data_IF_728483552543
#
_entry.id   IF_728483552543
#
_cell.length_a   1.000
_cell.length_b   1.000
_cell.length_c   1.000
_cell.angle_alpha   90.00
_cell.angle_beta   90.00
_cell.angle_gamma   90.00
#
_symmetry.space_group_name_H-M   'P 1'
#
loop_
_entity.id
_entity.type
_entity.pdbx_description
1 polymer ?
#
# COMPACT_ATOMS: atom_id res chain seq x y z
N UNK A 1 16.42 -9.44 -20.47
CA UNK A 1 16.46 -8.07 -18.98
C UNK A 1 14.65 -8.27 -18.74
N UNK A 2 14.47 -9.40 -18.35
CA UNK A 2 13.08 -9.61 -18.10
C UNK A 2 12.60 -10.26 -16.78
N UNK A 3 13.22 -10.62 -16.08
CA UNK A 3 13.08 -11.42 -14.40
C UNK A 3 13.19 -10.06 -13.43
N UNK A 4 13.68 -9.19 -13.72
CA UNK A 4 13.91 -8.15 -12.56
C UNK A 4 12.34 -7.46 -12.72
N UNK A 5 11.68 -7.44 -13.21
CA UNK A 5 10.36 -6.18 -13.52
C UNK A 5 9.63 -7.32 -12.54
N UNK A 6 9.14 -8.08 -12.74
CA UNK A 6 8.44 -9.16 -11.83
C UNK A 6 8.43 -9.42 -10.24
N UNK A 7 10.23 -9.22 -9.71
CA UNK A 7 10.62 -9.41 -8.66
C UNK A 7 10.14 -7.91 -7.44
N UNK A 8 9.69 -6.97 -8.64
CA UNK A 8 9.18 -5.92 -7.89
C UNK A 8 7.70 -5.14 -7.58
N UNK A 9 7.26 -5.74 -8.26
CA UNK A 9 5.99 -6.27 -8.25
C UNK A 9 4.82 -6.75 -7.13
N UNK A 10 6.04 -8.20 -7.34
CA UNK A 10 5.76 -9.16 -5.78
C UNK A 10 6.28 -8.78 -4.52
N UNK A 11 7.70 -7.66 -4.33
CA UNK A 11 7.83 -7.10 -3.60
C UNK A 11 6.79 -5.86 -3.40
N UNK A 12 6.45 -5.49 -3.64
CA UNK A 12 4.80 -4.18 -3.64
C UNK A 12 3.74 -4.90 -3.31
N UNK A 13 3.35 -5.84 -4.07
CA UNK A 13 2.52 -6.34 -3.39
C UNK A 13 2.33 -7.62 -2.07
N UNK A 14 3.27 -7.78 -1.73
CA UNK A 14 3.76 -8.35 -0.35
C UNK A 14 3.66 -7.41 0.83
N UNK A 15 3.78 -6.03 0.51
CA UNK A 15 4.09 -5.09 1.90
C UNK A 15 2.08 -5.06 1.97
N UNK A 16 1.16 -4.52 1.08
CA UNK A 16 -0.19 -4.72 1.26
C UNK A 16 -0.43 -5.97 2.06
N UNK A 17 -0.52 -7.08 1.71
CA UNK A 17 -0.37 -8.26 2.42
C UNK A 17 -0.08 -8.43 3.73
N UNK A 18 1.27 -8.15 4.33
CA UNK A 18 2.03 -7.92 5.29
C UNK A 18 0.91 -7.32 6.68
N UNK A 19 0.52 -5.83 5.73
CA UNK A 19 -0.32 -5.24 6.60
C UNK A 19 -1.37 -5.91 7.06
N UNK A 20 -2.00 -6.91 5.98
CA UNK A 20 -3.56 -7.09 6.75
C UNK A 20 -3.38 -8.31 7.07
N UNK A 21 -2.53 -9.38 7.31
CA UNK A 21 -2.10 -10.51 8.17
C UNK A 21 -1.79 -9.86 9.23
N UNK A 22 -0.94 -8.82 9.57
CA UNK A 22 -0.90 -7.99 10.77
C UNK A 22 -2.52 -7.66 11.68
N UNK A 23 -2.69 -7.46 11.02
CA UNK A 23 -4.71 -7.11 12.11
C UNK A 23 -5.92 -8.58 12.32
N UNK A 24 -5.42 -9.52 11.50
CA UNK A 24 -6.04 -10.75 10.74
C UNK A 24 -5.25 -11.35 12.64
N UNK A 25 -4.21 -11.34 12.56
CA UNK A 25 -3.24 -12.03 13.77
C UNK A 25 -3.49 -11.68 15.38
N UNK A 26 -3.64 -10.10 15.32
CA UNK A 26 -4.14 -9.03 16.63
C UNK A 26 -5.70 -9.40 17.05
N UNK A 27 -6.47 -9.84 15.76
CA UNK A 27 -7.70 -10.27 16.48
C UNK A 27 -8.08 -11.72 16.74
N UNK A 28 -7.04 -12.46 15.78
CA UNK A 28 -6.82 -13.99 16.69
C UNK A 28 -6.53 -14.23 18.23
N UNK A 29 -5.48 -13.14 18.19
CA UNK A 29 -5.15 -13.36 19.78
C UNK A 29 -6.31 -12.36 20.92
N UNK A 30 -6.80 -12.09 20.07
CA UNK A 30 -8.00 -11.29 21.31
C UNK A 30 -8.92 -12.12 21.39
N UNK A 31 -9.10 -13.25 20.31
CA UNK A 31 -10.35 -14.07 20.37
C UNK A 31 -9.79 -14.90 21.13
N UNK A 32 -8.60 -15.53 21.13
CA UNK A 32 -8.23 -16.87 21.61
C UNK A 32 -7.55 -16.18 22.84
N UNK A 33 -7.30 -15.89 24.01
CA UNK A 33 -7.50 -14.75 24.98
C UNK A 33 -8.25 -14.31 25.67
N UNK A 34 -9.49 -13.72 25.08
CA UNK A 34 -10.83 -13.63 25.37
C UNK A 34 -11.14 -14.88 26.04
N UNK A 35 -11.32 -15.65 24.76
CA UNK A 35 -11.71 -17.28 25.40
C UNK A 35 -11.61 -18.26 26.21
N UNK A 36 -10.09 -17.79 26.14
CA UNK A 36 -8.92 -18.78 27.17
C UNK A 36 -9.59 -18.35 28.61
N UNK A 37 -10.10 -16.96 28.72
CA UNK A 37 -10.32 -16.24 30.02
C UNK A 37 -11.37 -16.25 30.61
N UNK A 38 -12.41 -16.18 29.74
CA UNK A 38 -13.73 -17.12 29.83
C UNK A 38 -13.84 -18.33 29.82
N UNK A 39 -13.12 -19.55 29.86
CA UNK A 39 -13.42 -20.65 29.98
C UNK A 39 -12.94 -20.81 31.69
N UNK A 40 -11.92 -19.95 32.42
CA UNK A 40 -11.53 -19.63 33.79
C UNK A 40 -12.12 -19.35 34.43
N UNK A 41 -12.83 -18.00 34.17
CA UNK A 41 -13.88 -17.04 34.78
C UNK A 41 -15.12 -17.30 34.91
N UNK A 42 -15.90 -18.06 33.79
CA UNK A 42 -16.91 -18.28 33.34
C UNK A 42 -17.57 -16.89 33.22
N UNK A 43 -16.96 -15.72 33.05
CA UNK A 43 -17.77 -14.64 32.58
C UNK A 43 -17.77 -14.45 31.19
N UNK A 44 -18.57 -14.17 30.57
CA UNK A 44 -18.43 -14.05 29.26
C UNK A 44 -18.26 -12.59 29.07
N UNK A 45 -18.36 -11.76 29.79
CA UNK A 45 -18.31 -10.30 29.31
C UNK A 45 -16.79 -10.21 29.35
N UNK A 46 -15.82 -11.01 29.80
CA UNK A 46 -14.44 -10.89 28.95
C UNK A 46 -14.14 -11.01 27.56
N UNK A 47 -14.95 -12.10 26.74
CA UNK A 47 -14.83 -12.44 25.85
C UNK A 47 -15.55 -10.84 24.94
N UNK A 48 -16.09 -10.55 24.98
CA UNK A 48 -16.51 -9.01 24.50
C UNK A 48 -15.53 -7.87 24.55
N UNK A 49 -14.64 -7.72 25.85
CA UNK A 49 -13.92 -6.76 26.31
C UNK A 49 -12.51 -6.92 25.15
N UNK A 50 -12.08 -8.37 25.34
CA UNK A 50 -10.93 -8.38 24.73
C UNK A 50 -11.03 -8.38 23.17
N UNK A 51 -12.06 -8.52 22.54
CA UNK A 51 -12.21 -8.78 21.42
C UNK A 51 -12.40 -7.57 20.58
N UNK A 52 -13.13 -6.29 21.45
CA UNK A 52 -12.81 -4.96 21.10
C UNK A 52 -11.68 -4.21 21.39
N UNK A 53 -11.22 -4.56 21.85
CA UNK A 53 -9.82 -4.38 22.75
C UNK A 53 -8.62 -4.83 20.91
N UNK A 54 -8.71 -6.25 20.69
CA UNK A 54 -8.22 -7.10 20.07
C UNK A 54 -8.62 -6.02 18.41
N UNK A 55 -9.55 -5.82 18.02
CA UNK A 55 -9.76 -4.84 17.03
C UNK A 55 -9.41 -3.57 17.04
N UNK A 56 -9.51 -3.05 17.65
CA UNK A 56 -9.12 -1.77 18.18
C UNK A 56 -7.55 -1.56 18.09
N UNK A 57 -6.68 -2.47 19.13
CA UNK A 57 -5.68 -2.28 18.39
C UNK A 57 -5.13 -2.91 17.27
N UNK A 58 -5.84 -3.57 16.57
CA UNK A 58 -5.22 -4.36 15.17
C UNK A 58 -5.54 -2.55 14.17
N UNK A 59 -6.79 -2.07 14.08
CA UNK A 59 -6.81 -0.40 13.41
C UNK A 59 -5.59 0.57 13.84
N UNK A 60 -5.23 0.30 15.41
CA UNK A 60 -4.66 1.34 15.88
C UNK A 60 -3.03 1.41 15.34
N UNK A 61 -2.87 -0.09 14.91
CA UNK A 61 -1.69 -0.56 14.05
C UNK A 61 -1.66 -0.26 12.77
N UNK A 62 -2.91 -0.44 12.01
CA UNK A 62 -3.05 -0.22 10.87
C UNK A 62 -2.66 1.49 10.57
N UNK A 63 -3.38 2.23 11.04
CA UNK A 63 -2.97 3.61 11.37
C UNK A 63 -1.76 4.03 11.40
N UNK A 64 -0.89 3.19 11.78
CA UNK A 64 0.36 3.79 12.53
C UNK A 64 1.08 3.31 10.81
N UNK A 65 0.77 1.89 10.02
CA UNK A 65 1.64 1.53 9.53
C UNK A 65 1.26 2.53 7.83
N UNK A 66 -0.10 3.07 8.20
CA UNK A 66 -0.26 3.41 6.60
C UNK A 66 -0.14 5.01 6.78
N UNK A 67 0.54 6.14 7.80
CA UNK A 67 0.81 7.29 8.50
C UNK A 67 2.39 7.04 7.95
N UNK A 68 3.22 6.15 7.92
CA UNK A 68 4.47 5.89 7.63
C UNK A 68 4.55 5.28 6.43
N UNK A 69 4.02 4.40 5.72
CA UNK A 69 3.92 4.36 4.49
C UNK A 69 3.46 5.58 3.58
N UNK A 70 2.94 6.81 3.96
CA UNK A 70 2.47 8.08 3.26
C UNK A 70 3.44 8.80 3.41
N UNK A 71 4.61 9.13 4.67
CA UNK A 71 5.39 9.31 4.53
C UNK A 71 6.65 9.08 4.00
N UNK A 72 6.65 8.09 3.64
CA UNK A 72 8.03 7.51 3.10
C UNK A 72 7.77 7.73 1.11
N UNK A 73 6.05 7.37 0.64
CA UNK A 73 5.68 7.84 -0.34
C UNK A 73 6.19 9.46 -0.96
N UNK A 74 5.63 10.14 -0.01
CA UNK A 74 6.10 11.63 -0.29
C UNK A 74 7.12 11.79 0.15
N UNK A 75 8.03 11.25 1.07
CA UNK A 75 9.92 11.42 0.97
C UNK A 75 10.05 10.97 -0.58
N UNK A 76 9.65 9.70 -1.23
CA UNK A 76 10.46 9.68 -2.16
C UNK A 76 9.93 10.24 -3.54
N UNK A 77 8.40 10.85 -3.50
CA UNK A 77 7.93 12.03 -4.54
C UNK A 77 8.80 13.36 -4.54
N UNK A 78 9.14 13.92 -3.24
CA UNK A 78 10.24 14.86 -3.19
C UNK A 78 11.48 14.69 -3.60
N UNK A 79 11.96 13.42 -3.66
CA UNK A 79 13.69 12.94 -3.77
C UNK A 79 13.83 13.55 -5.60
N UNK A 80 14.70 14.14 -5.29
CA UNK A 80 15.28 15.38 -6.70
C UNK A 80 15.47 14.07 -8.09
N UNK A 81 15.70 12.73 -7.97
CA UNK A 81 15.59 11.69 -9.01
C UNK A 81 14.41 11.74 -9.36
N UNK A 82 13.13 11.62 -8.27
CA UNK A 82 11.85 11.38 -9.10
C UNK A 82 11.12 12.29 -9.83
N UNK A 83 11.79 13.51 -9.13
CA UNK A 83 11.26 14.82 -10.29
C UNK A 83 11.93 14.80 -11.58
N UNK A 84 13.19 14.46 -11.51
CA UNK A 84 14.19 14.59 -12.75
C UNK A 84 13.48 12.88 -13.58
N UNK A 85 13.54 12.05 -13.21
CA UNK A 85 13.08 11.16 -13.79
C UNK A 85 10.99 11.64 -14.64
N UNK A 86 10.30 11.77 -14.21
CA UNK A 86 9.23 12.89 -14.17
C UNK A 86 9.24 13.95 -15.37
N UNK A 87 10.43 14.27 -14.79
CA UNK A 87 10.46 15.44 -16.46
C UNK A 87 10.52 15.10 -17.87
N UNK A 88 11.70 13.79 -17.82
CA UNK A 88 12.26 12.73 -19.00
C UNK A 88 10.98 11.80 -19.38
N UNK A 89 10.11 11.95 -18.42
CA UNK A 89 8.95 10.88 -19.16
C UNK A 89 7.87 12.10 -19.91
N UNK A 90 7.96 12.98 -19.03
CA UNK A 90 7.06 14.06 -19.79
C UNK A 90 7.17 14.73 -21.24
N UNK A 91 8.86 14.78 -20.99
CA UNK A 91 9.13 15.57 -22.49
C UNK A 91 9.36 14.63 -23.65
N UNK A 92 9.60 13.48 -23.04
CA UNK A 92 9.23 12.12 -24.43
C UNK A 92 8.16 12.09 -24.31
N UNK A 93 7.13 12.03 -23.94
CA UNK A 93 5.77 12.13 -24.62
C UNK A 93 5.44 13.25 -24.85
N UNK A 94 6.46 14.30 -24.98
CA UNK A 94 5.50 15.16 -25.95
C UNK A 94 6.44 15.44 -27.01
N UNK A 95 7.40 14.66 -27.42
CA UNK A 95 8.35 14.19 -28.76
C UNK A 95 7.73 13.55 -29.21
N UNK A 96 6.75 12.30 -28.87
CA UNK A 96 5.79 11.12 -29.52
C UNK A 96 4.49 12.09 -29.81
N UNK A 97 4.05 12.85 -29.43
CA UNK A 97 2.87 13.87 -29.46
C UNK A 97 3.31 14.45 -30.47
N UNK A 98 4.06 15.16 -30.60
CA UNK A 98 4.81 16.12 -31.75
C UNK A 98 4.73 15.47 -33.30
N UNK A 99 5.77 14.09 -33.37
CA UNK A 99 5.50 13.76 -34.20
C UNK A 99 4.56 12.99 -35.19
N UNK A 100 3.58 12.74 -34.18
CA UNK A 100 2.42 12.13 -34.43
C UNK A 100 2.03 13.52 -35.03
N UNK A 101 1.63 14.78 -35.23
CA UNK A 101 0.83 15.70 -34.88
C UNK A 101 1.55 16.49 -36.13
N UNK A 102 2.96 16.32 -36.54
CA UNK A 102 3.43 17.09 -38.13
C UNK A 102 2.77 15.82 -38.98
N UNK A 103 2.88 14.50 -38.89
CA UNK A 103 2.80 13.58 -39.69
C UNK A 103 0.89 13.80 -40.35
N UNK A 104 0.25 14.35 -39.83
CA UNK A 104 -1.20 14.90 -40.19
C UNK A 104 -1.21 16.22 -40.63
N UNK A 105 -0.33 16.95 -40.34
CA UNK A 105 -0.28 18.77 -41.01
C UNK A 105 -0.18 17.93 -42.55
N UNK A 106 0.86 17.10 -42.67
CA UNK A 106 1.81 17.08 -44.10
C UNK A 106 0.52 16.44 -45.35
N UNK A 107 0.02 15.54 -44.84
CA UNK A 107 -1.44 14.81 -45.32
C UNK A 107 -2.46 15.83 -45.55
N UNK A 108 -2.59 16.99 -45.14
CA UNK A 108 -3.32 18.05 -45.26
C UNK A 108 -3.34 18.68 -46.58
N UNK A 109 -2.11 18.94 -46.99
CA UNK A 109 -1.62 19.57 -48.03
C UNK A 109 -1.61 18.64 -49.61
N UNK A 110 -1.50 17.55 -49.33
CA UNK A 110 -1.59 16.40 -50.54
C UNK A 110 -3.17 16.53 -50.95
#
# INVERSE_FOLDING_TARGET
>A
MKITKNLNDVAKSADGLSLVISVVVAILIGVGLGNWIVNLTGIKLFFWIFLFVGIAAGFLNIYKAFKSQQKDLKDLESDIKYQKYKELLDSKKKDDWADDEWDKEDRKWD
#
